data_IF_939420425291
#
_entry.id   IF_939420425291
#
_cell.length_a   1.000
_cell.length_b   1.000
_cell.length_c   1.000
_cell.angle_alpha   90.00
_cell.angle_beta   90.00
_cell.angle_gamma   90.00
#
_symmetry.space_group_name_H-M   'P 1'
#
loop_
_entity.id
_entity.type
_entity.pdbx_description
1 polymer ?
#
# COMPACT_ATOMS: atom_id res chain seq x y z
N UNK A 1 11.91 -18.74 -24.69
CA UNK A 1 11.91 -17.85 -23.74
C UNK A 1 10.24 -17.30 -23.26
N UNK A 2 9.86 -17.82 -21.94
CA UNK A 2 8.83 -17.82 -21.22
C UNK A 2 8.41 -16.50 -21.02
N UNK A 3 7.15 -16.28 -22.06
CA UNK A 3 6.53 -15.28 -21.42
C UNK A 3 5.53 -15.22 -20.51
N UNK A 4 5.85 -15.28 -19.13
CA UNK A 4 5.49 -15.31 -17.92
C UNK A 4 4.39 -14.15 -18.33
N UNK A 5 3.32 -14.27 -18.66
CA UNK A 5 2.35 -13.26 -19.43
C UNK A 5 2.01 -12.09 -18.02
N UNK A 6 1.57 -11.12 -18.51
CA UNK A 6 1.20 -10.26 -17.61
C UNK A 6 0.10 -10.68 -16.89
N UNK A 7 -0.22 -11.21 -17.13
CA UNK A 7 -1.88 -12.02 -16.27
C UNK A 7 -1.41 -13.08 -15.25
N UNK A 8 -0.26 -13.79 -15.44
CA UNK A 8 0.51 -14.56 -13.65
C UNK A 8 0.72 -13.30 -13.09
N UNK A 9 1.34 -12.30 -13.29
CA UNK A 9 1.94 -11.32 -12.25
C UNK A 9 0.85 -10.66 -11.51
N UNK A 10 -0.67 -10.58 -12.47
CA UNK A 10 -1.80 -10.01 -12.08
C UNK A 10 -2.80 -10.54 -10.96
N UNK A 11 -2.59 -12.18 -10.95
CA UNK A 11 -2.56 -12.98 -10.13
C UNK A 11 -2.82 -13.24 -9.23
N UNK A 12 -1.14 -13.26 -8.70
CA UNK A 12 -0.07 -13.02 -7.72
C UNK A 12 -0.32 -11.52 -7.04
N UNK A 13 -0.65 -10.60 -7.37
CA UNK A 13 -0.56 -9.11 -6.72
C UNK A 13 -2.14 -9.23 -6.08
N UNK A 14 -3.13 -9.97 -7.01
CA UNK A 14 -4.70 -9.95 -6.37
C UNK A 14 -4.96 -10.95 -5.42
N UNK A 15 -3.89 -11.92 -5.42
CA UNK A 15 -3.79 -13.01 -4.20
C UNK A 15 -3.05 -12.30 -3.02
N UNK A 16 -2.36 -11.60 -3.06
CA UNK A 16 -1.15 -11.26 -2.02
C UNK A 16 -1.37 -9.83 -1.43
N UNK A 17 -2.46 -8.81 -1.89
CA UNK A 17 -2.30 -7.46 -1.64
C UNK A 17 -4.00 -6.94 -2.12
N UNK A 18 -4.73 -6.56 -0.81
CA UNK A 18 -5.13 -5.42 -1.15
C UNK A 18 -5.09 -4.03 -2.24
N UNK A 19 -5.60 -3.46 -3.47
CA UNK A 19 -4.93 -2.35 -3.87
C UNK A 19 -6.09 -1.42 -3.78
N UNK A 20 -5.25 -0.04 -2.45
CA UNK A 20 -6.06 1.06 -2.11
C UNK A 20 -5.80 2.06 -3.66
N UNK A 21 -6.95 2.26 -4.01
CA UNK A 21 -6.53 3.84 -5.07
C UNK A 21 -7.09 5.26 -4.25
N UNK A 22 -6.13 6.03 -3.93
CA UNK A 22 -5.96 7.22 -2.81
C UNK A 22 -6.47 8.50 -4.39
N UNK A 23 -7.32 8.86 -4.18
CA UNK A 23 -7.87 10.32 -4.99
C UNK A 23 -7.51 11.11 -4.07
N UNK A 24 -6.33 12.38 -4.62
CA UNK A 24 -6.16 13.40 -3.98
C UNK A 24 -6.51 14.92 -4.86
N UNK A 25 -7.05 16.10 -4.37
CA UNK A 25 -7.38 17.22 -5.32
C UNK A 25 -5.82 17.19 -5.77
N UNK A 26 -6.23 17.91 -7.13
CA UNK A 26 -5.03 18.26 -8.10
C UNK A 26 -4.41 19.02 -7.33
N UNK A 27 -3.16 19.30 -7.56
CA UNK A 27 -2.15 19.98 -7.09
C UNK A 27 -1.70 19.56 -6.13
N UNK A 28 -2.09 18.74 -5.26
CA UNK A 28 -2.14 18.14 -3.60
C UNK A 28 -0.60 16.90 -3.32
N UNK A 29 -0.63 16.03 -5.17
CA UNK A 29 0.17 15.06 -5.15
C UNK A 29 1.55 15.18 -4.39
N UNK A 30 2.32 16.13 -5.52
CA UNK A 30 3.45 16.44 -4.86
C UNK A 30 3.86 16.89 -3.60
N UNK A 31 2.78 17.60 -2.88
CA UNK A 31 3.38 17.87 -1.65
C UNK A 31 2.97 16.45 -0.31
N UNK A 32 2.23 15.56 -1.19
CA UNK A 32 2.24 14.43 -0.21
C UNK A 32 3.79 13.54 -0.89
N UNK A 33 4.39 13.54 -1.73
CA UNK A 33 5.43 13.06 -2.51
C UNK A 33 6.50 13.59 -2.02
N UNK A 34 6.41 15.08 -1.44
CA UNK A 34 7.50 15.99 -1.31
C UNK A 34 7.59 15.21 0.84
N UNK A 35 6.36 15.60 1.18
CA UNK A 35 6.43 14.97 3.02
C UNK A 35 6.82 13.74 2.88
N UNK A 36 6.92 12.96 1.87
CA UNK A 36 7.14 11.16 1.86
C UNK A 36 8.71 10.95 1.84
N UNK A 37 9.10 11.91 1.09
CA UNK A 37 10.69 11.93 1.31
C UNK A 37 11.23 12.38 1.98
N UNK A 38 10.70 13.58 2.71
CA UNK A 38 11.67 14.54 3.38
C UNK A 38 10.97 13.10 4.99
N UNK A 39 10.57 12.11 4.68
CA UNK A 39 10.51 11.65 6.16
C UNK A 39 11.76 9.81 5.64
N UNK A 40 12.03 10.08 4.49
CA UNK A 40 12.83 8.75 4.13
C UNK A 40 11.71 7.86 3.60
N UNK A 41 10.22 8.05 3.20
CA UNK A 41 9.75 6.94 3.24
C UNK A 41 8.92 7.65 1.68
N UNK A 42 8.39 5.76 1.05
CA UNK A 42 7.14 6.01 -0.07
C UNK A 42 6.34 6.61 0.30
N UNK A 43 5.50 7.12 -0.57
CA UNK A 43 4.05 7.58 -0.13
C UNK A 43 2.79 6.39 -0.07
N UNK A 44 3.12 5.57 -0.12
CA UNK A 44 2.70 4.14 0.07
C UNK A 44 2.63 3.96 1.71
N UNK A 45 4.25 4.17 2.01
CA UNK A 45 4.89 3.41 3.42
C UNK A 45 4.22 4.30 4.35
N UNK A 46 4.28 6.11 3.93
CA UNK A 46 3.07 6.87 4.65
C UNK A 46 1.83 6.64 4.75
N UNK A 47 1.48 6.19 3.88
CA UNK A 47 -0.15 6.32 3.71
C UNK A 47 -0.89 4.65 4.47
N UNK A 48 0.21 3.70 5.11
CA UNK A 48 -0.09 2.85 5.89
C UNK A 48 0.37 2.97 7.04
N UNK A 49 1.07 3.82 7.67
CA UNK A 49 1.69 3.83 8.82
C UNK A 49 0.62 5.13 9.18
N UNK A 50 -0.15 6.21 7.99
CA UNK A 50 -1.36 7.04 8.93
C UNK A 50 -2.52 6.01 9.11
N UNK A 51 -2.67 5.35 8.27
CA UNK A 51 -3.59 4.18 8.22
C UNK A 51 -3.85 3.45 9.81
N UNK A 52 -2.90 2.71 9.57
CA UNK A 52 -2.46 1.79 10.79
C UNK A 52 -2.53 2.89 11.94
N UNK A 53 -1.87 4.10 12.33
CA UNK A 53 -1.69 4.66 13.26
C UNK A 53 -2.92 4.97 14.00
N UNK A 54 -3.87 5.57 12.72
CA UNK A 54 -5.10 6.07 12.81
C UNK A 54 -6.75 5.29 13.05
N UNK A 55 -6.22 3.65 13.62
CA UNK A 55 -6.76 2.42 13.11
C UNK A 55 -6.76 1.94 14.73
N UNK A 56 -5.21 2.53 15.15
CA UNK A 56 -4.61 2.14 16.43
C UNK A 56 -4.47 0.38 16.44
N UNK A 57 -4.24 -0.14 15.47
CA UNK A 57 -3.52 -1.15 14.91
C UNK A 57 -2.23 -1.34 15.29
N UNK A 58 -1.93 -2.44 16.11
CA UNK A 58 -0.27 -2.99 15.85
C UNK A 58 0.51 -3.26 14.86
N UNK A 59 1.49 -3.37 14.89
CA UNK A 59 2.23 -3.47 13.27
C UNK A 59 1.91 -5.48 13.19
N UNK A 60 1.89 -6.03 13.83
CA UNK A 60 1.01 -7.74 13.75
C UNK A 60 -0.28 -7.52 13.17
N UNK A 61 -1.11 -6.56 14.02
CA UNK A 61 -2.58 -6.53 13.14
C UNK A 61 -2.76 -6.06 11.94
N UNK A 62 -2.09 -5.16 11.89
CA UNK A 62 -2.02 -4.58 10.20
C UNK A 62 -1.43 -5.42 9.17
N UNK A 63 -0.31 -6.27 9.44
CA UNK A 63 0.47 -7.23 8.78
C UNK A 63 -0.25 -8.47 8.55
N UNK A 64 -1.19 -8.93 9.52
CA UNK A 64 -1.96 -10.00 9.48
C UNK A 64 -3.37 -9.62 9.22
N UNK A 65 -3.89 -8.95 8.58
CA UNK A 65 -5.34 -8.65 8.23
C UNK A 65 -6.49 -9.60 8.16
N UNK A 66 -7.39 -9.65 8.74
CA UNK A 66 -8.33 -11.04 8.74
C UNK A 66 -8.22 -11.95 7.71
N UNK A 67 -8.00 -11.49 6.70
CA UNK A 67 -7.50 -13.08 5.43
C UNK A 67 -6.69 -13.61 5.81
N UNK A 68 -5.63 -13.89 7.02
CA UNK A 68 -4.95 -14.78 7.77
C UNK A 68 -6.15 -15.48 8.27
N UNK A 69 -7.10 -16.16 7.03
CA UNK A 69 -7.60 -17.58 7.55
C UNK A 69 -6.69 -18.74 7.57
N UNK A 70 -5.74 -19.46 8.53
CA UNK A 70 -5.44 -20.86 8.75
C UNK A 70 -5.97 -21.65 7.79
#
# INVERSE_FOLDING_TARGET
MGKTSSAVKNRYNAKAYNRITVVVPKGRKGAVETFARSQGESVNSLVNALLRERLGLTEEEWKHGEDGER
#
